data_IF_981311680043
#
_entry.id   IF_981311680043
#
_cell.length_a   1.000
_cell.length_b   1.000
_cell.length_c   1.000
_cell.angle_alpha   90.00
_cell.angle_beta   90.00
_cell.angle_gamma   90.00
#
_symmetry.space_group_name_H-M   'P 1'
#
loop_
_entity.id
_entity.type
_entity.pdbx_description
1 polymer ?
#
# COMPACT_ATOMS: atom_id res chain seq x y z
N UNK A 1 15.91 5.53 5.96
CA UNK A 1 14.99 5.93 6.92
C UNK A 1 15.65 5.83 8.45
N UNK A 2 15.60 4.56 8.57
CA UNK A 2 16.79 4.37 10.30
C UNK A 2 17.54 5.33 10.81
N UNK A 3 18.65 5.60 10.03
CA UNK A 3 19.53 6.32 10.12
C UNK A 3 18.97 7.88 10.48
N UNK A 4 17.79 8.63 9.49
CA UNK A 4 17.17 9.99 9.81
C UNK A 4 16.43 9.67 10.85
N UNK A 5 15.97 8.81 10.92
CA UNK A 5 14.35 8.82 12.54
C UNK A 5 15.92 8.83 13.55
N UNK A 6 17.04 8.41 13.99
CA UNK A 6 18.00 8.18 15.06
C UNK A 6 18.30 9.26 15.12
N UNK A 7 18.69 10.11 13.61
CA UNK A 7 18.98 11.85 13.57
C UNK A 7 17.72 13.35 14.60
N UNK A 8 16.83 13.03 13.71
CA UNK A 8 15.71 13.35 14.47
C UNK A 8 15.27 13.30 15.55
N UNK A 9 15.24 11.89 16.43
CA UNK A 9 15.46 11.67 17.64
C UNK A 9 16.49 12.08 18.71
N UNK A 10 17.68 12.33 18.47
CA UNK A 10 18.78 12.80 18.58
C UNK A 10 18.79 14.73 18.58
N UNK A 11 18.00 15.02 17.68
CA UNK A 11 17.87 16.03 17.52
C UNK A 11 16.21 16.76 18.37
N UNK A 12 15.71 16.01 18.82
CA UNK A 12 14.58 16.05 19.81
C UNK A 12 14.75 16.00 21.19
N UNK A 13 15.74 15.04 21.40
CA UNK A 13 16.18 14.94 22.82
C UNK A 13 17.40 16.06 22.93
N UNK A 14 18.10 16.36 22.15
CA UNK A 14 19.44 17.38 22.34
C UNK A 14 18.66 19.16 22.67
N UNK A 15 17.58 19.20 21.85
CA UNK A 15 16.67 20.53 22.18
C UNK A 15 15.91 20.51 23.22
N UNK A 16 15.40 19.27 23.60
CA UNK A 16 14.24 19.12 24.89
C UNK A 16 15.38 19.23 25.81
N UNK A 17 16.67 18.40 25.76
CA UNK A 17 17.49 18.34 27.52
C UNK A 17 18.63 19.64 27.63
N UNK A 18 19.39 19.72 26.14
CA UNK A 18 20.57 20.37 26.39
C UNK A 18 20.44 21.93 26.50
N UNK A 19 19.81 22.64 25.31
CA UNK A 19 19.54 23.88 25.22
C UNK A 19 18.63 24.59 26.42
N UNK A 20 19.22 24.72 27.46
CA UNK A 20 19.41 26.22 28.11
C UNK A 20 18.82 27.29 28.08
N UNK A 21 17.93 27.70 27.02
CA UNK A 21 17.82 29.48 26.49
C UNK A 21 16.23 29.55 27.35
N UNK A 22 15.59 30.32 26.69
CA UNK A 22 14.41 30.92 27.69
C UNK A 22 13.40 29.90 27.00
N UNK A 23 12.66 29.53 28.11
CA UNK A 23 11.62 28.38 28.02
C UNK A 23 10.67 28.22 26.49
N UNK A 24 10.19 30.11 25.81
CA UNK A 24 9.31 29.93 25.54
C UNK A 24 10.17 29.46 23.97
N UNK A 25 11.26 29.68 23.64
CA UNK A 25 12.24 29.24 22.63
C UNK A 25 12.43 27.78 22.48
N UNK A 26 12.63 27.18 23.47
CA UNK A 26 12.88 26.00 23.46
C UNK A 26 11.42 24.75 23.10
N UNK A 27 10.48 25.57 24.05
CA UNK A 27 8.88 24.99 23.25
C UNK A 27 8.90 25.28 21.76
N UNK A 28 9.21 26.27 20.98
CA UNK A 28 9.04 26.91 20.04
C UNK A 28 10.03 25.86 18.92
N UNK A 29 11.04 25.44 19.36
CA UNK A 29 11.99 24.47 18.72
C UNK A 29 11.45 22.76 18.96
N UNK A 30 11.46 22.57 19.96
CA UNK A 30 10.51 21.18 19.95
C UNK A 30 9.38 20.96 19.53
N UNK A 31 8.49 21.80 19.56
CA UNK A 31 7.34 21.51 18.39
C UNK A 31 7.34 21.63 17.27
N UNK A 32 8.67 22.39 16.61
CA UNK A 32 9.17 22.22 15.03
C UNK A 32 9.69 20.79 14.57
N UNK A 33 10.37 20.41 15.58
CA UNK A 33 11.45 19.00 15.53
C UNK A 33 10.23 17.87 15.52
N UNK A 34 9.04 18.02 16.70
CA UNK A 34 8.50 17.12 16.41
C UNK A 34 7.05 17.31 15.56
N UNK A 35 7.13 18.39 14.83
CA UNK A 35 6.46 18.52 13.55
C UNK A 35 6.97 17.46 12.55
N UNK A 36 8.45 17.84 12.39
CA UNK A 36 9.77 16.99 11.46
C UNK A 36 8.93 15.74 11.89
N UNK A 37 9.38 14.95 13.11
CA UNK A 37 9.41 13.61 13.13
C UNK A 37 7.84 13.16 13.06
N UNK A 38 6.76 14.05 12.95
CA UNK A 38 5.35 13.45 12.53
C UNK A 38 5.52 13.11 11.27
N UNK A 39 5.81 13.99 10.56
CA UNK A 39 5.83 14.11 8.78
C UNK A 39 7.11 12.60 8.86
N UNK A 40 8.01 12.56 8.86
CA UNK A 40 8.93 11.74 8.88
C UNK A 40 7.87 10.35 8.85
N UNK A 41 7.18 10.16 9.92
CA UNK A 41 7.15 8.92 10.96
C UNK A 41 5.62 8.21 9.56
N UNK A 42 4.93 9.62 8.75
CA UNK A 42 3.86 9.62 8.12
C UNK A 42 4.90 8.83 6.70
N UNK A 43 6.02 9.74 6.12
CA UNK A 43 6.55 8.83 4.98
C UNK A 43 6.59 7.49 5.48
N UNK A 44 7.54 7.31 6.94
CA UNK A 44 7.83 6.03 6.80
C UNK A 44 6.48 4.66 7.22
N UNK A 45 5.67 4.86 6.97
CA UNK A 45 4.33 4.17 7.44
C UNK A 45 3.85 4.21 6.26
N UNK A 46 4.08 5.07 5.33
CA UNK A 46 3.58 4.35 3.92
C UNK A 46 4.34 3.80 2.46
N UNK A 47 6.15 4.01 2.81
CA UNK A 47 7.15 3.23 2.15
C UNK A 47 6.74 1.62 2.12
N UNK A 48 6.85 1.10 3.35
CA UNK A 48 6.60 -0.53 3.11
C UNK A 48 5.24 -1.32 2.02
N UNK A 49 4.25 -0.37 2.22
CA UNK A 49 3.27 -0.75 1.63
C UNK A 49 3.60 -0.42 0.29
N UNK A 50 3.95 0.75 -0.39
CA UNK A 50 4.24 0.84 -1.43
C UNK A 50 5.29 0.17 -2.04
N UNK A 51 6.51 -0.20 -1.05
CA UNK A 51 7.19 -0.91 -1.35
C UNK A 51 7.20 -2.54 -2.06
N UNK A 52 5.54 -2.98 -1.78
CA UNK A 52 5.34 -4.72 -1.73
C UNK A 52 3.97 -4.55 -2.81
N UNK A 53 4.08 -3.24 -3.65
CA UNK A 53 3.04 -3.51 -4.64
C UNK A 53 3.63 -2.73 -5.61
N UNK A 54 4.72 -2.02 -5.65
CA UNK A 54 5.52 -0.95 -7.06
C UNK A 54 7.11 -1.42 -7.20
N UNK A 55 7.14 -1.87 -8.05
CA UNK A 55 8.44 -2.13 -8.64
C UNK A 55 8.56 -0.53 -9.25
N UNK A 56 8.97 0.55 -8.20
CA UNK A 56 9.82 1.78 -8.32
C UNK A 56 11.20 1.89 -7.74
N UNK A 57 11.45 3.09 -8.75
CA UNK A 57 12.80 3.26 -8.04
C UNK A 57 12.71 3.94 -6.48
N UNK A 58 13.96 3.42 -5.81
CA UNK A 58 13.81 4.37 -4.44
C UNK A 58 13.73 5.76 -4.47
N UNK A 59 14.03 6.47 -5.22
CA UNK A 59 13.40 7.78 -5.14
C UNK A 59 12.38 8.49 -5.28
N UNK A 60 12.17 7.67 -6.44
CA UNK A 60 10.31 7.95 -6.73
C UNK A 60 9.32 7.09 -5.59
N UNK A 61 9.79 6.22 -4.96
CA UNK A 61 8.85 5.81 -3.92
C UNK A 61 8.55 6.65 -2.86
N UNK A 62 9.54 7.76 -2.32
CA UNK A 62 9.64 8.26 -1.30
C UNK A 62 8.45 9.32 -1.91
N UNK A 63 8.35 10.06 -2.72
CA UNK A 63 7.95 11.08 -3.33
C UNK A 63 6.76 10.65 -4.09
N UNK A 64 5.73 9.66 -4.23
CA UNK A 64 5.18 8.97 -4.19
C UNK A 64 4.63 8.85 -2.98
N UNK A 65 4.96 8.30 -1.95
CA UNK A 65 4.59 7.52 -0.76
C UNK A 65 4.16 9.44 -0.75
N UNK A 66 4.70 10.49 -0.15
CA UNK A 66 4.35 11.48 0.82
C UNK A 66 3.39 12.35 -0.35
N UNK A 67 3.23 12.26 -1.95
CA UNK A 67 1.78 12.49 -2.59
C UNK A 67 0.88 11.94 -2.06
N UNK A 68 0.83 10.61 -1.78
CA UNK A 68 -0.15 9.58 -1.86
C UNK A 68 -0.63 9.93 -0.01
N UNK A 69 0.03 10.29 0.66
CA UNK A 69 -0.27 10.24 2.00
C UNK A 69 -0.98 11.34 2.58
N UNK A 70 -0.65 12.83 1.57
CA UNK A 70 -1.37 13.94 1.60
C UNK A 70 -2.72 14.28 1.18
N UNK A 71 -2.82 12.98 -0.22
CA UNK A 71 -4.02 13.02 -0.66
C UNK A 71 -5.43 12.26 0.01
N UNK A 72 -4.77 11.40 1.10
CA UNK A 72 -5.75 10.36 2.07
C UNK A 72 -5.00 10.55 3.12
N UNK A 73 -4.97 11.57 3.37
CA UNK A 73 -4.37 12.17 5.46
C UNK A 73 -5.47 12.02 6.15
N UNK A 74 -7.16 12.11 5.98
CA UNK A 74 -7.84 11.38 6.90
C UNK A 74 -8.04 10.43 6.61
N UNK A 75 -8.00 9.25 5.90
CA UNK A 75 -8.23 7.83 6.21
C UNK A 75 -6.72 7.50 7.12
N UNK A 76 -5.56 8.12 6.65
CA UNK A 76 -4.43 7.92 7.33
C UNK A 76 -4.30 8.36 9.19
N UNK A 77 -5.24 9.37 9.02
CA UNK A 77 -5.22 10.06 10.69
C UNK A 77 -6.58 8.83 11.40
N UNK A 78 -7.34 8.11 10.62
CA UNK A 78 -8.69 7.54 11.72
C UNK A 78 -7.87 5.73 11.85
N UNK A 79 -6.90 5.53 10.67
CA UNK A 79 -5.88 4.21 11.23
C UNK A 79 -5.07 4.47 12.27
N UNK A 80 -4.01 5.90 11.93
CA UNK A 80 -3.20 6.47 13.51
C UNK A 80 -3.78 6.16 14.49
N UNK A 81 -5.00 6.62 14.55
CA UNK A 81 -6.30 6.73 15.86
C UNK A 81 -6.32 5.31 16.26
N UNK A 82 -7.05 4.34 15.68
CA UNK A 82 -7.00 2.94 15.85
C UNK A 82 -6.10 2.80 16.38
N UNK A 83 -4.48 2.99 15.61
CA UNK A 83 -3.17 2.32 16.57
C UNK A 83 -2.94 2.78 17.87
N UNK A 84 -3.09 3.85 17.83
CA UNK A 84 -2.85 4.46 18.94
C UNK A 84 -3.73 4.35 20.12
N UNK A 85 -5.42 4.16 19.73
CA UNK A 85 -6.02 3.60 20.72
C UNK A 85 -5.84 1.41 21.00
N UNK A 86 -5.23 1.19 20.33
CA UNK A 86 -4.88 -0.61 20.50
C UNK A 86 -3.71 -0.50 21.44
N UNK A 87 -2.75 0.35 21.36
CA UNK A 87 -1.70 0.58 21.78
C UNK A 87 -1.58 0.75 23.10
N UNK A 88 -2.73 1.98 23.76
CA UNK A 88 -3.31 2.53 24.62
C UNK A 88 -3.71 1.35 26.00
N UNK A 89 -4.73 0.91 24.92
CA UNK A 89 -5.92 -0.30 25.77
C UNK A 89 -4.55 -1.20 26.16
N UNK A 90 -3.57 -1.97 25.38
CA UNK A 90 -2.46 -2.45 25.58
C UNK A 90 -1.69 -2.59 26.75
N UNK A 91 -1.22 -1.10 26.56
CA UNK A 91 -0.57 -0.26 27.77
C UNK A 91 -2.16 -0.36 29.65
N UNK A 92 -3.05 0.25 29.25
CA UNK A 92 -3.79 -0.24 30.30
C UNK A 92 -3.97 -1.66 30.31
N UNK A 93 -4.11 -2.59 30.08
CA UNK A 93 -4.34 -4.05 30.00
C UNK A 93 -2.63 -4.69 30.29
N UNK A 94 -1.55 -4.08 30.18
CA UNK A 94 -0.60 -4.83 31.13
C UNK A 94 -0.07 -4.26 32.43
N UNK A 95 -0.68 -3.31 33.16
CA UNK A 95 -0.65 -2.75 34.12
C UNK A 95 -1.47 -3.17 35.40
N UNK A 96 -3.24 -3.53 34.44
CA UNK A 96 -3.92 -4.19 35.12
C UNK A 96 -4.37 -5.85 35.17
N UNK A 97 -3.99 -6.31 34.11
CA UNK A 97 -4.31 -7.72 33.99
C UNK A 97 -3.24 -7.90 32.79
N UNK A 98 -2.36 -8.56 33.33
CA UNK A 98 -1.18 -9.00 32.62
C UNK A 98 -1.04 -10.15 31.88
N UNK A 99 -2.11 -10.97 31.79
CA UNK A 99 -2.35 -12.29 31.33
C UNK A 99 -3.34 -12.03 30.10
N UNK A 100 -4.18 -11.02 29.56
CA UNK A 100 -4.98 -10.33 28.75
C UNK A 100 -4.18 -9.32 27.61
N UNK A 101 -3.36 -9.23 28.71
CA UNK A 101 -1.70 -8.04 27.40
C UNK A 101 -1.07 -8.77 26.86
N UNK A 102 -1.11 -10.17 27.12
CA UNK A 102 -0.22 -11.35 26.21
C UNK A 102 -0.99 -11.27 25.26
N UNK A 103 -2.55 -12.05 25.58
CA UNK A 103 -3.65 -12.23 24.28
C UNK A 103 -3.38 -10.79 23.58
N UNK A 104 -3.67 -9.82 23.82
CA UNK A 104 -3.82 -8.60 22.74
C UNK A 104 -2.68 -8.45 22.44
N UNK A 105 -1.40 -8.97 22.59
CA UNK A 105 0.00 -8.90 21.76
C UNK A 105 -0.03 -9.73 21.00
N UNK A 106 -0.68 -11.25 20.94
CA UNK A 106 -0.56 -12.17 20.33
C UNK A 106 -1.55 -11.54 18.88
N UNK A 107 -3.19 -12.10 19.73
CA UNK A 107 -3.49 -11.32 18.73
C UNK A 107 -4.07 -10.20 17.98
N UNK A 108 -4.03 -9.07 18.95
CA UNK A 108 -4.65 -7.47 18.45
C UNK A 108 -3.17 -7.05 17.73
N UNK A 109 -1.70 -7.77 17.42
CA UNK A 109 -0.88 -6.82 16.24
C UNK A 109 -1.50 -7.63 14.84
N UNK A 110 -1.68 -9.34 14.80
CA UNK A 110 -2.69 -9.74 13.89
C UNK A 110 -3.70 -8.59 13.74
N UNK A 111 -4.40 -7.99 14.45
CA UNK A 111 -6.07 -7.57 14.36
C UNK A 111 -5.47 -6.12 14.00
N UNK A 112 -4.26 -5.29 14.30
CA UNK A 112 -3.61 -4.08 13.73
C UNK A 112 -3.29 -4.29 12.15
N UNK A 113 -2.78 -5.38 12.01
CA UNK A 113 -2.37 -5.78 10.20
C UNK A 113 -3.23 -6.16 10.00
N UNK A 114 -4.51 -6.43 10.14
CA UNK A 114 -5.41 -6.99 8.90
C UNK A 114 -5.91 -5.21 8.94
N UNK A 115 -6.42 -4.55 9.69
CA UNK A 115 -7.40 -3.21 9.82
C UNK A 115 -6.61 -2.33 9.38
N UNK A 116 -5.04 -2.29 8.92
CA UNK A 116 -4.45 -1.46 8.37
C UNK A 116 -3.94 -1.99 6.79
N UNK A 117 -4.10 -3.34 6.15
CA UNK A 117 -4.03 -4.02 5.52
C UNK A 117 -5.08 -3.37 4.30
N UNK A 118 -6.41 -3.42 4.87
CA UNK A 118 -7.58 -3.18 4.75
C UNK A 118 -7.95 -1.83 4.00
N UNK A 119 -7.63 -1.09 5.11
CA UNK A 119 -7.52 0.60 5.10
C UNK A 119 -6.62 0.57 3.24
N UNK A 120 -5.23 0.19 3.19
CA UNK A 120 -4.21 0.63 2.08
C UNK A 120 -5.05 -0.17 0.82
N UNK A 121 -5.61 -1.57 1.22
CA UNK A 121 -6.02 -1.82 0.03
C UNK A 121 -7.39 -1.01 -0.75
N UNK A 122 -8.04 -0.58 0.24
CA UNK A 122 -8.89 0.67 -0.37
C UNK A 122 -7.83 2.06 -1.12
N UNK A 123 -6.95 2.64 -0.80
CA UNK A 123 -6.69 3.11 -0.86
C UNK A 123 -5.65 3.16 -2.07
N UNK A 124 -4.92 2.07 -2.38
CA UNK A 124 -4.53 1.45 -3.57
C UNK A 124 -5.20 0.88 -4.90
N UNK A 125 -6.32 0.74 -4.59
CA UNK A 125 -7.32 0.58 -5.57
C UNK A 125 -7.63 1.18 -6.64
N UNK A 126 -7.70 2.86 -6.17
CA UNK A 126 -7.48 3.75 -6.63
C UNK A 126 -6.31 4.09 -7.55
N UNK A 127 -5.39 3.98 -7.80
CA UNK A 127 -3.63 3.99 -8.01
C UNK A 127 -3.47 3.32 -8.86
N UNK A 128 -4.26 1.46 -8.54
CA UNK A 128 -4.02 0.45 -9.79
C UNK A 128 -4.60 1.17 -10.99
N UNK A 129 -4.17 0.74 -12.20
CA UNK A 129 -5.16 0.72 -12.87
C UNK A 129 -6.78 -0.31 -12.47
N UNK A 130 -7.87 0.07 -12.52
CA UNK A 130 -9.04 -0.96 -12.58
C UNK A 130 -8.32 -2.02 -13.68
N UNK A 131 -8.13 -3.17 -13.20
CA UNK A 131 -8.06 -4.77 -14.25
C UNK A 131 -10.00 -4.38 -14.40
N UNK A 132 -9.30 -3.81 -15.56
CA UNK A 132 -11.17 -3.57 -16.89
C UNK A 132 -11.05 -5.05 -17.28
N UNK A 133 -11.58 -5.27 -16.01
CA UNK A 133 -12.26 -6.91 -16.22
C UNK A 133 -13.11 -6.58 -17.45
N UNK A 134 -13.66 -5.49 -18.26
CA UNK A 134 -13.74 -5.11 -19.59
C UNK A 134 -13.41 -5.18 -20.40
N UNK A 135 -12.00 -5.15 -20.43
CA UNK A 135 -11.44 -5.88 -21.45
C UNK A 135 -10.64 -6.93 -21.30
N UNK A 136 -11.24 -8.19 -20.14
CA UNK A 136 -11.13 -9.50 -21.06
C UNK A 136 -12.60 -9.61 -22.09
N UNK A 137 -11.89 -9.59 -23.36
CA UNK A 137 -11.90 -9.89 -24.17
C UNK A 137 -11.81 -11.32 -24.30
N UNK A 138 -12.79 -12.26 -23.78
CA UNK A 138 -13.01 -13.44 -23.85
C UNK A 138 -12.13 -13.95 -24.78
N UNK A 139 -10.88 -14.47 -24.59
CA UNK A 139 -9.92 -15.10 -25.47
C UNK A 139 -10.31 -16.43 -25.43
N UNK A 140 -11.31 -16.71 -26.50
CA UNK A 140 -11.95 -17.61 -26.97
C UNK A 140 -10.85 -18.26 -27.57
N UNK A 141 -10.18 -19.18 -27.08
CA UNK A 141 -8.93 -19.96 -27.81
C UNK A 141 -9.77 -20.05 -29.27
N UNK A 142 -8.87 -19.85 -30.24
CA UNK A 142 -9.92 -19.73 -31.57
C UNK A 142 -9.98 -21.32 -32.19
N UNK A 143 -9.82 -22.92 -31.45
CA UNK A 143 -10.44 -23.75 -31.23
C UNK A 143 -11.78 -23.76 -30.21
N UNK A 144 -12.25 -23.31 -29.52
CA UNK A 144 -13.82 -23.33 -29.16
C UNK A 144 -14.93 -22.67 -30.67
N UNK A 145 -14.23 -21.90 -31.72
CA UNK A 145 -15.22 -21.52 -32.49
C UNK A 145 -15.49 -22.64 -33.70
N UNK A 146 -14.72 -23.79 -33.53
CA UNK A 146 -14.47 -24.77 -34.67
C UNK A 146 -15.45 -26.20 -34.46
N UNK A 147 -16.10 -26.48 -34.61
CA UNK A 147 -16.30 -28.08 -34.96
C UNK A 147 -15.40 -28.97 -34.81
N UNK A 148 -15.95 -30.25 -34.29
CA UNK A 148 -14.92 -31.37 -34.42
C UNK A 148 -14.84 -31.56 -35.89
N UNK A 149 -15.70 -31.45 -36.71
CA UNK A 149 -15.27 -31.87 -38.05
C UNK A 149 -14.44 -31.03 -39.28
N UNK A 150 -13.85 -29.54 -38.03
CA UNK A 150 -13.33 -28.54 -38.77
C UNK A 150 -13.81 -27.46 -39.24
N UNK A 151 -15.51 -27.39 -39.44
CA UNK A 151 -16.03 -26.65 -39.58
C UNK A 151 -16.16 -25.02 -38.25
N UNK A 152 -16.35 -24.04 -38.77
CA UNK A 152 -16.53 -22.59 -38.13
C UNK A 152 -17.96 -22.81 -37.62
N UNK A 153 -18.60 -22.35 -36.40
CA UNK A 153 -19.66 -22.13 -35.76
C UNK A 153 -20.00 -20.70 -35.82
N UNK A 154 -21.66 -20.67 -36.19
CA UNK A 154 -22.15 -19.38 -36.43
C UNK A 154 -22.04 -18.63 -35.73
N UNK A 155 -21.61 -17.61 -35.45
CA UNK A 155 -21.03 -16.41 -34.85
C UNK A 155 -19.58 -16.13 -34.37
N UNK A 156 -18.71 -17.46 -35.27
CA UNK A 156 -17.13 -17.60 -35.01
C UNK A 156 -16.75 -16.06 -34.83
N UNK A 157 -15.25 -15.53 -33.76
CA UNK A 157 -14.56 -14.39 -33.88
C UNK A 157 -13.93 -14.36 -35.34
N UNK A 158 -13.69 -12.76 -35.74
CA UNK A 158 -13.20 -12.22 -36.57
C UNK A 158 -11.52 -12.67 -36.99
N UNK A 159 -11.15 -13.02 -35.67
CA UNK A 159 -9.49 -13.69 -35.80
C UNK A 159 -9.78 -15.07 -35.95
N UNK A 160 -10.31 -15.99 -35.92
CA UNK A 160 -10.88 -17.33 -36.38
C UNK A 160 -10.80 -17.53 -37.77
N UNK A 161 -11.69 -16.83 -38.77
CA UNK A 161 -11.60 -16.42 -39.83
C UNK A 161 -10.54 -16.34 -40.33
N UNK A 162 -9.68 -15.34 -40.32
CA UNK A 162 -8.49 -14.90 -40.70
C UNK A 162 -7.11 -15.97 -40.02
N UNK A 163 -7.23 -16.83 -39.34
CA UNK A 163 -6.61 -17.77 -38.93
C UNK A 163 -6.51 -19.19 -40.15
N UNK A 164 -7.84 -19.12 -40.39
CA UNK A 164 -8.24 -20.59 -41.25
C UNK A 164 -7.50 -20.20 -42.24
N UNK A 165 -7.83 -19.23 -42.71
CA UNK A 165 -7.65 -18.23 -44.77
C UNK A 165 -6.27 -18.26 -44.59
N UNK A 166 -5.58 -17.68 -43.75
CA UNK A 166 -4.57 -17.75 -43.63
C UNK A 166 -3.73 -19.60 -43.50
N UNK A 167 -4.25 -20.54 -42.86
CA UNK A 167 -3.73 -21.67 -43.13
C UNK A 167 -3.79 -22.55 -44.31
N UNK A 168 -5.13 -22.20 -44.98
CA UNK A 168 -5.64 -22.37 -46.34
C UNK A 168 -4.81 -22.17 -47.71
N UNK A 169 -4.23 -20.89 -47.43
CA UNK A 169 -3.70 -20.11 -48.41
C UNK A 169 -2.33 -20.97 -48.08
N UNK A 170 -1.32 -21.44 -46.62
CA UNK A 170 -0.32 -22.03 -46.68
C UNK A 170 -0.40 -23.09 -47.28
N UNK A 171 -1.67 -24.23 -47.02
CA UNK A 171 -1.57 -25.46 -47.36
C UNK A 171 -1.81 -25.71 -48.85
N UNK A 172 -2.02 -24.47 -50.14
CA UNK A 172 -2.43 -24.06 -51.25
C UNK A 172 -0.62 -23.78 -52.24
N UNK A 173 -0.22 -23.67 -51.11
CA UNK A 173 1.52 -23.03 -51.74
C UNK A 173 2.19 -24.38 -51.43
N UNK A 174 2.00 -25.29 -51.03
CA UNK A 174 2.71 -26.93 -50.43
C UNK A 174 2.21 -27.79 -51.77
#
# INVERSE_FOLDING_TARGET
MLFIGLVLGFDFYFFGSVMTGAASMKFLFQAIIFALILIWFFVFLYIWPILSRFENTTKNTIINALLMSIRYLGSTISMLICDVVVVIAWYILLFNIPWLSAFLLLMGFALIAWINSTMFEHIFEKYMPKEDHSHDGEVKPILEDINMDGSLKEGASGETEKAITELKKSSDDE
#
